data_IF_543168802647
#
_entry.id   IF_543168802647
#
_cell.length_a   1.000
_cell.length_b   1.000
_cell.length_c   1.000
_cell.angle_alpha   90.00
_cell.angle_beta   90.00
_cell.angle_gamma   90.00
#
_symmetry.space_group_name_H-M   'P 1'
#
loop_
_entity.id
_entity.type
_entity.pdbx_description
1 polymer ?
#
# COMPACT_ATOMS: atom_id res chain seq x y z
N UNK A 1 -15.54 4.79 4.21
CA UNK A 1 -14.49 5.71 5.00
C UNK A 1 -14.50 5.64 6.24
N UNK A 2 -15.94 5.56 6.91
CA UNK A 2 -16.26 5.87 8.24
C UNK A 2 -15.37 4.74 9.16
N UNK A 3 -14.70 3.80 8.98
CA UNK A 3 -14.09 2.53 9.72
C UNK A 3 -12.83 3.39 10.06
N UNK A 4 -12.13 4.21 9.19
CA UNK A 4 -10.88 5.08 9.36
C UNK A 4 -11.19 6.27 10.16
N UNK A 5 -12.21 7.04 10.22
CA UNK A 5 -12.74 7.90 11.01
C UNK A 5 -13.12 7.33 12.57
N UNK A 6 -13.86 6.31 12.36
CA UNK A 6 -13.94 5.90 13.86
C UNK A 6 -12.79 5.35 14.74
N UNK A 7 -11.71 4.35 13.96
CA UNK A 7 -10.69 4.44 14.18
C UNK A 7 -9.20 5.60 14.88
N UNK A 8 -9.31 6.60 13.73
CA UNK A 8 -8.84 8.03 14.56
C UNK A 8 -9.04 8.55 15.95
N UNK A 9 -10.03 7.94 16.47
CA UNK A 9 -10.52 8.46 17.64
C UNK A 9 -10.08 7.03 18.69
N UNK A 10 -9.53 6.51 18.28
CA UNK A 10 -8.75 5.39 19.03
C UNK A 10 -7.67 5.37 18.73
N UNK A 11 -7.15 5.44 17.93
CA UNK A 11 -5.19 5.91 17.06
C UNK A 11 -4.75 7.25 16.89
N UNK A 12 -5.05 8.35 17.68
CA UNK A 12 -4.93 9.99 17.73
C UNK A 12 -3.15 9.65 17.12
N UNK A 13 -2.58 9.67 15.93
CA UNK A 13 -1.72 10.30 15.08
C UNK A 13 -0.56 9.18 14.82
N UNK A 14 -0.20 8.72 14.11
CA UNK A 14 1.00 8.28 13.63
C UNK A 14 1.25 6.71 14.11
N UNK A 15 2.01 6.08 13.73
CA UNK A 15 3.01 4.68 14.00
C UNK A 15 1.82 3.65 13.77
N UNK A 16 0.86 3.67 13.07
CA UNK A 16 -0.48 2.62 12.53
C UNK A 16 0.25 2.19 11.52
N UNK A 17 0.18 0.79 11.24
CA UNK A 17 0.36 0.38 9.37
C UNK A 17 -1.17 -0.77 9.70
N UNK A 18 -1.92 0.13 8.56
CA UNK A 18 -2.92 -1.03 8.46
C UNK A 18 -2.72 -1.96 7.62
N UNK A 19 -3.02 -2.98 7.53
CA UNK A 19 -3.05 -4.26 6.88
C UNK A 19 -4.33 -4.57 5.97
N UNK A 20 -4.18 -4.76 4.49
CA UNK A 20 -5.34 -4.68 3.81
C UNK A 20 -5.09 -5.75 2.54
N UNK A 21 -6.45 -6.60 2.50
CA UNK A 21 -6.41 -7.43 0.78
C UNK A 21 -6.71 -6.52 -0.17
N UNK A 22 -6.32 -7.00 -1.29
CA UNK A 22 -6.99 -5.97 -2.33
C UNK A 22 -8.51 -5.90 -3.06
N UNK A 23 -8.97 -6.41 -2.21
CA UNK A 23 -10.43 -5.94 -2.06
C UNK A 23 -10.67 -4.36 -1.46
N UNK A 24 -10.06 -4.27 -0.66
CA UNK A 24 -10.00 -3.14 0.42
C UNK A 24 -9.27 -1.90 0.03
N UNK A 25 -7.99 -2.67 -1.10
CA UNK A 25 -6.90 -1.05 -1.59
C UNK A 25 -7.80 -0.44 -2.94
N UNK A 26 -8.79 0.42 -2.13
CA UNK A 26 -9.20 1.42 -2.96
C UNK A 26 -8.93 2.65 -2.74
N UNK A 27 -8.88 3.89 -3.83
CA UNK A 27 -8.54 5.31 -3.53
C UNK A 27 -8.72 6.04 -2.56
N UNK A 28 -10.36 6.07 -2.22
CA UNK A 28 -10.80 6.48 -0.95
C UNK A 28 -10.06 6.09 0.60
N UNK A 29 -9.88 4.83 0.61
CA UNK A 29 -9.49 4.03 1.93
C UNK A 29 -8.15 4.42 1.62
N UNK A 30 -7.42 4.28 0.73
CA UNK A 30 -5.96 4.93 0.84
C UNK A 30 -5.90 6.30 1.15
N UNK A 31 -6.42 6.65 1.00
CA UNK A 31 -5.97 8.25 1.01
C UNK A 31 -6.72 9.14 1.97
N UNK A 32 -7.72 8.03 2.58
CA UNK A 32 -8.03 8.45 3.88
C UNK A 32 -7.26 8.08 5.14
N UNK A 33 -6.58 7.11 4.72
CA UNK A 33 -5.61 6.15 5.72
C UNK A 33 -4.34 7.32 5.84
N UNK A 34 -3.51 7.61 4.99
CA UNK A 34 -2.48 8.55 4.35
C UNK A 34 -3.06 9.90 5.05
N UNK A 35 -4.24 10.60 5.11
CA UNK A 35 -4.68 11.56 5.58
C UNK A 35 -4.60 11.73 6.94
N UNK A 36 -4.91 10.85 7.82
CA UNK A 36 -4.84 10.30 9.01
C UNK A 36 -3.38 9.81 9.46
N UNK A 37 -2.92 10.46 8.73
CA UNK A 37 -0.71 10.04 9.11
C UNK A 37 -0.32 8.36 9.11
N UNK A 38 -1.41 7.99 8.68
CA UNK A 38 -0.63 6.05 8.97
C UNK A 38 -0.23 5.63 7.89
N UNK A 39 0.08 4.89 8.05
CA UNK A 39 0.72 3.89 6.87
C UNK A 39 0.21 2.66 6.57
N UNK A 40 -0.13 2.06 5.04
CA UNK A 40 -0.39 0.75 5.03
C UNK A 40 0.33 -0.17 4.33
N UNK A 41 0.27 -1.46 4.05
CA UNK A 41 0.75 -2.91 3.55
C UNK A 41 -0.69 -3.00 2.73
N UNK A 42 -1.05 -3.09 1.75
CA UNK A 42 -1.87 -3.39 0.70
C UNK A 42 -1.57 -4.23 -0.46
N UNK A 43 -2.09 -5.25 -0.50
CA UNK A 43 -2.26 -6.31 -2.01
C UNK A 43 -2.93 -5.44 -2.83
N UNK A 44 -2.14 -4.88 -4.04
CA UNK A 44 -3.75 -4.52 -4.84
C UNK A 44 -3.65 -5.23 -6.13
N UNK A 45 -5.28 -5.94 -6.36
CA UNK A 45 -5.68 -5.72 -7.37
C UNK A 45 -4.62 -5.43 -9.36
N UNK A 46 -4.43 -6.26 -10.02
CA UNK A 46 -4.23 -5.90 -11.12
C UNK A 46 -4.92 -4.95 -11.93
N UNK A 47 -4.61 -3.97 -12.66
CA UNK A 47 -5.48 -3.02 -13.73
C UNK A 47 -6.04 -1.27 -12.75
N UNK A 48 -4.83 -1.43 -11.69
CA UNK A 48 -5.13 -0.04 -10.90
C UNK A 48 -4.45 1.21 -11.76
N UNK A 49 -4.54 2.46 -11.93
CA UNK A 49 -3.53 3.38 -12.37
C UNK A 49 -2.99 3.82 -11.05
N UNK A 50 -1.53 4.04 -10.47
CA UNK A 50 -1.19 4.58 -9.26
C UNK A 50 0.25 5.64 -9.91
N UNK A 51 -0.12 6.71 -9.61
CA UNK A 51 0.87 7.64 -9.26
C UNK A 51 2.59 7.73 -8.18
N UNK A 52 3.46 7.28 -9.27
CA UNK A 52 4.93 6.91 -7.88
C UNK A 52 4.65 8.62 -7.31
N UNK A 53 5.51 8.22 -6.19
CA UNK A 53 6.11 9.53 -5.37
C UNK A 53 7.04 9.99 -6.58
N UNK A 54 7.11 11.20 -6.45
CA UNK A 54 8.28 11.95 -7.16
C UNK A 54 7.85 12.17 -8.91
N UNK A 55 7.12 11.21 -9.28
CA UNK A 55 6.75 11.32 -10.66
C UNK A 55 5.11 11.30 -11.00
N UNK A 56 5.08 12.76 -11.80
CA UNK A 56 3.66 13.01 -12.51
C UNK A 56 2.87 11.77 -13.23
N UNK A 57 3.94 10.94 -13.59
CA UNK A 57 3.44 9.40 -15.16
C UNK A 57 2.62 8.72 -13.35
N UNK A 58 1.58 8.17 -14.52
CA UNK A 58 0.02 7.54 -14.12
C UNK A 58 1.37 6.06 -14.24
N UNK A 59 1.07 5.07 -13.95
CA UNK A 59 1.28 3.62 -13.83
C UNK A 59 0.12 2.56 -13.95
N UNK A 60 0.12 2.22 -15.01
CA UNK A 60 -0.88 0.71 -14.65
C UNK A 60 -0.26 -0.36 -13.74
N UNK A 61 -0.88 -0.44 -13.11
CA UNK A 61 -0.24 -1.71 -11.59
C UNK A 61 -1.09 -2.97 -12.59
N UNK A 62 -0.20 -3.90 -13.39
CA UNK A 62 0.19 -4.82 -13.84
C UNK A 62 0.62 -5.62 -12.93
N UNK A 63 1.71 -5.07 -12.31
CA UNK A 63 1.95 -6.04 -11.24
C UNK A 63 3.09 -4.42 -10.81
N UNK A 64 3.01 -4.48 -9.45
CA UNK A 64 3.71 -3.45 -8.87
C UNK A 64 5.08 -3.75 -8.60
N UNK A 65 5.77 -4.60 -9.64
CA UNK A 65 6.83 -5.36 -9.25
C UNK A 65 7.48 -4.85 -10.88
N UNK A 66 7.38 -3.78 -11.76
CA UNK A 66 8.40 -3.99 -12.98
C UNK A 66 9.59 -3.12 -13.03
N UNK A 67 9.92 -2.54 -12.06
CA UNK A 67 11.51 -2.38 -12.05
C UNK A 67 12.26 -3.55 -10.51
N UNK A 68 13.10 -3.93 -11.63
CA UNK A 68 14.43 -4.44 -10.86
C UNK A 68 15.22 -4.18 -9.60
N UNK A 69 15.11 -2.78 -9.66
CA UNK A 69 15.77 -2.06 -8.19
C UNK A 69 14.72 -1.95 -7.43
N UNK A 70 15.28 -2.11 -5.69
CA UNK A 70 14.68 -2.23 -4.84
C UNK A 70 13.53 -2.91 -4.70
N UNK A 71 14.08 -4.29 -4.74
CA UNK A 71 13.39 -5.59 -4.67
C UNK A 71 13.96 -6.28 -3.16
N UNK A 72 13.17 -6.44 -2.19
CA UNK A 72 13.66 -7.34 -1.03
C UNK A 72 13.20 -8.60 -0.80
N UNK A 73 13.86 -10.14 -0.86
CA UNK A 73 13.22 -11.12 -0.80
C UNK A 73 13.15 -11.38 0.62
N UNK A 74 11.91 -11.39 1.53
CA UNK A 74 11.86 -12.25 2.18
C UNK A 74 11.43 -13.41 2.80
N UNK A 75 12.32 -14.19 3.30
CA UNK A 75 11.84 -15.49 4.18
C UNK A 75 10.44 -15.66 5.00
N UNK A 76 9.42 -16.14 4.63
CA UNK A 76 8.48 -16.39 5.50
C UNK A 76 8.46 -18.18 5.91
N UNK A 77 9.43 -18.76 5.81
CA UNK A 77 9.64 -20.38 6.64
C UNK A 77 10.86 -20.58 5.58
N UNK A 78 11.15 -21.69 6.05
CA UNK A 78 12.06 -22.54 5.38
C UNK A 78 11.96 -23.26 4.00
N UNK A 79 10.88 -22.89 3.31
CA UNK A 79 10.48 -23.46 1.93
C UNK A 79 9.73 -22.13 1.34
N UNK A 80 9.51 -20.77 1.82
CA UNK A 80 8.57 -19.93 1.36
C UNK A 80 9.12 -18.76 1.44
N UNK A 81 9.62 -18.06 0.03
CA UNK A 81 10.48 -16.87 -0.70
C UNK A 81 9.16 -15.88 -0.53
N UNK A 82 9.16 -14.76 -0.54
CA UNK A 82 8.80 -13.86 -1.31
C UNK A 82 9.37 -12.34 -1.56
N UNK A 83 9.19 -12.04 -2.35
CA UNK A 83 9.93 -11.05 -3.29
C UNK A 83 8.42 -9.78 -2.74
N UNK A 84 9.53 -8.75 -2.15
CA UNK A 84 8.56 -7.47 -1.61
C UNK A 84 9.20 -6.42 -1.76
N UNK A 85 8.84 -5.64 -2.46
CA UNK A 85 9.22 -3.62 -2.82
C UNK A 85 8.70 -2.85 -1.83
N UNK A 86 9.54 -2.30 -1.35
CA UNK A 86 8.95 -1.13 -0.64
C UNK A 86 8.17 -0.23 -1.82
N UNK A 87 6.83 -0.13 -1.84
CA UNK A 87 6.40 1.20 -3.06
C UNK A 87 5.57 1.71 -1.98
N UNK A 88 6.06 3.44 -2.37
CA UNK A 88 5.28 4.14 -1.90
C UNK A 88 4.29 4.86 -3.03
N UNK A 89 3.12 4.88 -3.48
CA UNK A 89 2.62 5.31 -4.46
C UNK A 89 1.17 5.78 -3.80
N UNK A 90 0.62 6.93 -4.98
CA UNK A 90 -0.35 7.67 -4.56
C UNK A 90 -1.77 6.89 -5.52
N UNK A 91 -2.87 7.01 -5.23
CA UNK A 91 -3.93 7.06 -5.98
C UNK A 91 -4.45 8.00 -6.55
#
# INVERSE_FOLDING_TARGET
MEMVREATAYFPCGGLTVLMDSWYACAGLLNAIQAAGWTYLATVRANRLVVLAGSKRKVSVRSLAKSRQGWRTVRAGQKRRYRVRRLRAWL
#
